data_IF_694912894719
#
_entry.id   IF_694912894719
#
_cell.length_a   1.000
_cell.length_b   1.000
_cell.length_c   1.000
_cell.angle_alpha   90.00
_cell.angle_beta   90.00
_cell.angle_gamma   90.00
#
_symmetry.space_group_name_H-M   'P 1'
#
loop_
_entity.id
_entity.type
_entity.pdbx_description
1 polymer ?
#
# COMPACT_ATOMS: atom_id res chain seq x y z
N UNK A 1 -83.28 -17.45 -51.10
CA UNK A 1 -81.81 -18.91 -51.14
C UNK A 1 -80.99 -17.89 -51.07
N UNK A 2 -80.04 -18.30 -49.73
CA UNK A 2 -78.68 -18.24 -49.97
C UNK A 2 -78.45 -16.03 -49.24
N UNK A 3 -78.42 -16.19 -47.55
CA UNK A 3 -76.95 -16.32 -46.69
C UNK A 3 -75.97 -16.49 -46.95
N UNK A 4 -75.54 -14.89 -47.10
CA UNK A 4 -74.08 -14.32 -47.25
C UNK A 4 -73.83 -14.37 -45.63
N UNK A 5 -72.65 -14.70 -45.16
CA UNK A 5 -71.84 -14.92 -44.28
C UNK A 5 -71.20 -13.53 -43.86
N UNK A 6 -70.86 -13.06 -42.74
CA UNK A 6 -69.74 -12.17 -42.48
C UNK A 6 -69.68 -12.41 -41.08
N UNK A 7 -67.82 -12.91 -41.03
CA UNK A 7 -67.50 -12.95 -40.01
C UNK A 7 -66.51 -11.99 -40.00
N UNK A 8 -66.75 -11.54 -38.62
CA UNK A 8 -66.13 -10.29 -37.86
C UNK A 8 -64.78 -11.16 -37.28
N UNK A 9 -63.82 -10.55 -38.20
CA UNK A 9 -62.18 -11.02 -37.58
C UNK A 9 -62.38 -9.63 -36.61
N UNK A 10 -62.31 -9.53 -35.27
CA UNK A 10 -61.50 -8.88 -34.61
C UNK A 10 -60.41 -9.26 -34.35
N UNK A 11 -59.20 -8.49 -35.17
CA UNK A 11 -57.94 -8.42 -34.80
C UNK A 11 -57.48 -7.67 -33.50
N UNK A 12 -57.24 -8.55 -32.30
CA UNK A 12 -56.74 -7.75 -31.03
C UNK A 12 -55.54 -7.49 -31.57
N UNK A 13 -55.51 -5.83 -31.40
CA UNK A 13 -54.15 -5.18 -31.29
C UNK A 13 -54.03 -4.90 -30.03
N UNK A 14 -52.93 -6.09 -29.47
CA UNK A 14 -52.53 -6.02 -28.44
C UNK A 14 -51.25 -5.00 -28.72
N UNK A 15 -50.81 -4.03 -28.44
CA UNK A 15 -49.98 -3.07 -28.49
C UNK A 15 -49.08 -3.33 -26.93
N UNK A 16 -48.10 -4.29 -27.10
CA UNK A 16 -47.07 -4.32 -26.13
C UNK A 16 -46.50 -3.23 -25.73
N UNK A 17 -47.33 -2.80 -24.37
CA UNK A 17 -46.47 -1.71 -23.85
C UNK A 17 -45.37 -2.54 -23.34
N UNK A 18 -43.98 -2.40 -24.21
CA UNK A 18 -42.84 -2.35 -24.09
C UNK A 18 -42.64 -1.24 -22.80
N UNK A 19 -42.05 -1.80 -21.16
CA UNK A 19 -41.63 -0.56 -20.55
C UNK A 19 -40.33 -0.05 -21.43
N UNK A 20 -41.24 1.38 -21.52
CA UNK A 20 -39.96 2.04 -22.02
C UNK A 20 -38.87 1.97 -20.75
N UNK A 21 -37.68 1.10 -21.78
CA UNK A 21 -36.33 1.56 -20.62
C UNK A 21 -36.20 2.86 -20.29
N UNK A 22 -37.14 3.41 -19.16
CA UNK A 22 -36.57 4.46 -18.99
C UNK A 22 -34.89 4.70 -18.63
N UNK A 23 -34.55 5.73 -19.65
CA UNK A 23 -32.50 5.73 -19.52
C UNK A 23 -32.44 6.54 -18.31
N UNK A 24 -32.38 5.54 -17.41
CA UNK A 24 -32.24 5.53 -15.64
C UNK A 24 -31.23 7.36 -15.91
N UNK A 25 -31.99 8.51 -14.84
CA UNK A 25 -30.81 9.82 -15.29
C UNK A 25 -30.15 9.76 -14.01
N UNK A 26 -28.91 10.10 -13.63
CA UNK A 26 -27.96 9.92 -12.48
C UNK A 26 -28.91 10.98 -11.41
N UNK A 27 -28.95 10.68 -10.17
CA UNK A 27 -28.85 11.74 -9.29
C UNK A 27 -28.14 11.89 -8.95
N UNK A 28 -28.42 14.07 -8.54
CA UNK A 28 -27.59 14.57 -8.54
C UNK A 28 -27.45 15.61 -6.66
N UNK A 29 -26.32 15.04 -5.93
CA UNK A 29 -26.49 15.94 -4.51
C UNK A 29 -24.74 17.45 -4.89
N UNK A 30 -25.60 17.92 -4.47
CA UNK A 30 -24.48 19.21 -4.53
C UNK A 30 -24.46 19.84 -3.27
N UNK A 31 -23.06 20.19 -2.67
CA UNK A 31 -22.61 21.38 -1.56
C UNK A 31 -22.14 22.45 -2.42
N UNK A 32 -21.14 23.19 -1.44
CA UNK A 32 -20.64 24.59 -2.23
C UNK A 32 -19.79 24.26 -3.28
N UNK A 33 -18.78 23.44 -3.44
CA UNK A 33 -17.59 23.17 -4.42
C UNK A 33 -18.07 21.48 -5.11
N UNK A 34 -19.13 21.25 -4.19
CA UNK A 34 -18.85 20.01 -5.29
C UNK A 34 -20.42 19.70 -5.49
N UNK A 35 -20.32 18.93 -6.97
CA UNK A 35 -21.45 18.42 -7.49
C UNK A 35 -21.06 16.34 -7.39
N UNK A 36 -22.05 16.13 -6.75
CA UNK A 36 -21.66 14.75 -7.11
C UNK A 36 -23.06 13.70 -7.91
N UNK A 37 -22.75 13.19 -9.27
CA UNK A 37 -23.17 12.53 -9.67
C UNK A 37 -23.44 11.06 -9.40
N UNK A 38 -24.28 10.66 -9.36
CA UNK A 38 -24.09 8.60 -8.76
C UNK A 38 -25.87 8.19 -9.50
N UNK A 39 -25.77 7.15 -9.70
CA UNK A 39 -27.04 6.27 -9.88
C UNK A 39 -27.58 6.26 -8.83
N UNK A 40 -28.91 6.04 -9.36
CA UNK A 40 -30.32 5.63 -7.58
C UNK A 40 -30.10 4.81 -7.03
N UNK A 41 -29.44 3.51 -7.37
CA UNK A 41 -29.12 2.54 -6.58
C UNK A 41 -27.66 2.59 -6.00
N UNK A 42 -26.86 3.85 -5.65
CA UNK A 42 -25.55 4.01 -5.27
C UNK A 42 -25.86 5.94 -4.62
N UNK A 43 -27.37 5.78 -3.47
CA UNK A 43 -27.78 6.86 -2.92
C UNK A 43 -26.94 6.78 -1.65
N UNK A 44 -26.30 6.07 -1.20
CA UNK A 44 -25.91 6.13 0.15
C UNK A 44 -24.14 6.32 -0.17
N UNK A 45 -23.53 5.91 -1.36
CA UNK A 45 -22.09 6.37 -2.01
C UNK A 45 -22.59 8.03 -2.06
N UNK A 46 -23.75 8.00 -2.77
CA UNK A 46 -23.67 9.51 -2.90
C UNK A 46 -23.48 10.51 -2.01
N UNK A 47 -23.72 10.26 -0.93
CA UNK A 47 -24.33 11.11 -0.09
C UNK A 47 -22.89 10.71 0.92
N UNK A 48 -22.36 9.59 0.92
CA UNK A 48 -20.82 9.52 1.46
C UNK A 48 -19.53 10.70 0.80
N UNK A 49 -20.11 10.48 -0.51
CA UNK A 49 -19.12 11.01 -1.73
C UNK A 49 -19.12 12.47 -1.39
N UNK A 50 -20.35 13.08 -1.53
CA UNK A 50 -20.25 14.36 -1.05
C UNK A 50 -20.10 14.98 0.26
N UNK A 51 -20.36 14.17 1.30
CA UNK A 51 -19.98 14.45 2.33
C UNK A 51 -18.09 14.81 3.06
N UNK A 52 -18.02 13.87 2.60
CA UNK A 52 -16.26 13.32 2.27
C UNK A 52 -15.33 14.50 1.82
N UNK A 53 -16.05 14.89 -0.09
CA UNK A 53 -15.29 15.51 -1.10
C UNK A 53 -15.56 16.87 -0.70
N UNK A 54 -16.68 17.12 0.41
CA UNK A 54 -16.79 18.85 0.80
C UNK A 54 -15.71 19.26 1.78
N UNK A 55 -15.46 18.04 2.62
CA UNK A 55 -14.31 18.05 3.51
C UNK A 55 -13.45 17.82 3.77
N UNK A 56 -12.65 17.25 2.33
CA UNK A 56 -11.62 17.12 1.79
C UNK A 56 -11.12 18.32 0.95
N UNK A 57 -12.22 19.21 0.48
CA UNK A 57 -11.79 20.47 -1.11
C UNK A 57 -11.38 21.95 0.59
N UNK A 58 -12.13 21.47 1.68
CA UNK A 58 -12.19 22.16 2.20
C UNK A 58 -10.64 21.94 3.19
N UNK A 59 -10.34 20.99 3.47
CA UNK A 59 -8.89 20.34 3.70
C UNK A 59 -7.60 21.10 2.60
N UNK A 60 -8.28 20.76 1.71
CA UNK A 60 -7.07 20.88 0.39
C UNK A 60 -7.30 22.19 0.27
N UNK A 61 -8.03 23.07 0.10
CA UNK A 61 -7.75 24.78 0.26
C UNK A 61 -7.02 25.26 1.06
N UNK A 62 -7.02 24.57 2.22
CA UNK A 62 -6.30 25.16 3.15
C UNK A 62 -4.94 24.84 3.13
N UNK A 63 -4.99 23.64 2.99
CA UNK A 63 -3.50 22.82 2.74
C UNK A 63 -2.66 23.46 1.36
N UNK A 64 -3.19 23.78 0.24
CA UNK A 64 -3.07 24.31 -0.78
C UNK A 64 -3.24 25.64 -0.95
N UNK A 65 -3.38 26.63 0.14
CA UNK A 65 -3.52 27.93 0.09
C UNK A 65 -4.57 28.38 -1.33
N UNK A 66 -5.16 28.22 -1.72
CA UNK A 66 -5.59 28.15 -3.04
C UNK A 66 -7.09 27.92 -2.39
N UNK A 67 -8.16 29.13 -3.33
CA UNK A 67 -9.98 28.70 -3.16
C UNK A 67 -10.34 28.72 -4.50
N UNK A 68 -11.40 27.53 -4.25
CA UNK A 68 -12.19 27.00 -5.06
C UNK A 68 -13.40 28.01 -5.72
N UNK A 69 -13.01 28.73 -6.77
CA UNK A 69 -14.18 29.29 -7.21
C UNK A 69 -15.78 28.94 -7.75
N UNK A 70 -15.12 27.35 -8.08
CA UNK A 70 -16.05 26.73 -9.30
C UNK A 70 -16.71 25.58 -8.54
N UNK A 71 -17.03 24.33 -9.51
CA UNK A 71 -17.78 23.34 -8.31
C UNK A 71 -16.63 22.10 -9.04
N UNK A 72 -16.27 21.10 -7.93
CA UNK A 72 -15.56 19.69 -8.78
C UNK A 72 -16.82 18.99 -9.39
N UNK A 73 -16.91 18.06 -10.41
CA UNK A 73 -18.18 16.95 -10.41
C UNK A 73 -17.56 16.16 -9.97
N UNK A 74 -18.50 14.85 -9.57
CA UNK A 74 -17.78 13.81 -9.15
C UNK A 74 -18.83 12.65 -9.89
N UNK A 75 -18.26 12.01 -10.52
CA UNK A 75 -19.21 11.21 -11.58
C UNK A 75 -18.97 9.74 -10.64
N UNK A 76 -20.20 8.96 -10.06
CA UNK A 76 -19.75 7.86 -9.50
C UNK A 76 -20.31 6.57 -10.85
N UNK A 77 -19.51 5.50 -11.61
CA UNK A 77 -19.68 5.02 -12.28
C UNK A 77 -20.64 4.04 -11.67
N UNK A 78 -20.95 2.52 -13.12
CA UNK A 78 -21.68 1.45 -12.65
C UNK A 78 -20.82 0.65 -13.81
N UNK A 79 -19.65 0.94 -14.71
CA UNK A 79 -18.83 -0.16 -15.37
C UNK A 79 -17.92 0.75 -15.57
N UNK A 80 -16.87 -0.56 -16.37
CA UNK A 80 -15.48 0.27 -16.83
C UNK A 80 -15.93 1.09 -18.01
N UNK A 81 -17.26 0.54 -18.83
CA UNK A 81 -17.52 1.21 -20.16
C UNK A 81 -17.27 3.08 -19.95
N UNK A 82 -18.32 2.82 -18.95
CA UNK A 82 -18.90 4.47 -18.89
C UNK A 82 -17.62 4.71 -17.86
N UNK A 83 -16.97 4.08 -17.05
CA UNK A 83 -15.61 4.78 -16.64
C UNK A 83 -14.41 5.46 -17.75
N UNK A 84 -14.51 4.73 -18.36
CA UNK A 84 -13.62 4.73 -20.03
C UNK A 84 -13.98 6.25 -20.52
N UNK A 85 -15.54 5.89 -20.81
CA UNK A 85 -16.36 7.31 -21.56
C UNK A 85 -16.21 8.84 -20.84
N UNK A 86 -16.59 8.45 -19.69
CA UNK A 86 -16.01 10.09 -19.20
C UNK A 86 -14.86 10.21 -18.67
N UNK A 87 -13.96 9.36 -18.78
CA UNK A 87 -12.77 9.70 -18.49
C UNK A 87 -12.06 9.92 -20.05
N UNK A 88 -12.68 9.79 -20.89
CA UNK A 88 -12.15 9.64 -22.71
C UNK A 88 -10.84 8.85 -22.59
N UNK A 89 -10.60 7.60 -21.83
CA UNK A 89 -9.30 7.13 -22.39
C UNK A 89 -9.46 5.13 -21.81
N UNK A 90 -8.75 4.81 -22.20
CA UNK A 90 -9.20 3.30 -22.59
C UNK A 90 -8.46 2.70 -20.79
N UNK A 91 -8.86 2.70 -19.72
CA UNK A 91 -8.39 2.56 -18.57
C UNK A 91 -7.96 0.78 -18.06
N UNK A 92 -6.71 0.73 -17.55
CA UNK A 92 -6.65 -0.42 -17.10
C UNK A 92 -7.62 -0.83 -15.76
N UNK A 93 -8.21 -2.16 -15.81
CA UNK A 93 -9.76 -2.35 -14.99
C UNK A 93 -9.27 -1.96 -13.62
N UNK A 94 -7.72 -2.06 -13.25
CA UNK A 94 -7.76 -1.82 -11.74
C UNK A 94 -7.15 -0.50 -11.45
N UNK A 95 -7.47 1.02 -12.44
CA UNK A 95 -7.73 2.25 -12.14
C UNK A 95 -9.04 2.37 -11.50
N UNK A 96 -9.62 2.76 -10.20
CA UNK A 96 -10.66 2.85 -9.63
C UNK A 96 -10.48 4.35 -9.76
N UNK A 97 -10.01 5.28 -9.35
CA UNK A 97 -10.61 6.80 -9.60
C UNK A 97 -9.30 7.25 -10.65
N UNK A 98 -10.20 8.47 -10.90
CA UNK A 98 -9.07 9.64 -11.98
C UNK A 98 -10.15 11.03 -12.10
N UNK A 99 -8.94 11.51 -11.72
CA UNK A 99 -8.99 13.04 -11.87
C UNK A 99 -9.06 14.22 -13.27
N UNK A 100 -9.63 14.63 -13.67
CA UNK A 100 -9.63 15.40 -15.11
C UNK A 100 -9.59 16.79 -14.39
N UNK A 101 -8.71 17.30 -14.25
CA UNK A 101 -8.54 18.91 -13.88
C UNK A 101 -8.95 20.04 -14.52
N UNK A 102 -8.53 19.59 -15.85
CA UNK A 102 -8.85 20.78 -16.90
C UNK A 102 -10.47 20.88 -17.12
N UNK A 103 -11.44 19.69 -17.30
CA UNK A 103 -12.61 19.90 -16.57
C UNK A 103 -13.13 19.76 -15.16
N UNK A 104 -12.78 20.17 -14.58
CA UNK A 104 -12.84 20.34 -12.94
C UNK A 104 -13.55 18.55 -12.46
N UNK A 105 -13.38 17.66 -12.75
CA UNK A 105 -13.97 16.76 -12.59
C UNK A 105 -13.13 15.58 -12.21
N UNK A 106 -14.01 14.46 -11.43
CA UNK A 106 -13.03 13.28 -10.88
C UNK A 106 -14.33 12.21 -11.17
N UNK A 107 -13.85 10.93 -11.80
CA UNK A 107 -14.60 10.02 -11.96
C UNK A 107 -14.15 8.66 -10.86
N UNK A 108 -14.69 8.05 -10.75
CA UNK A 108 -14.73 7.14 -9.77
C UNK A 108 -15.31 5.58 -9.96
N UNK A 109 -15.21 4.30 -9.64
CA UNK A 109 -15.71 2.97 -9.24
C UNK A 109 -16.33 2.81 -8.08
N UNK A 110 -17.44 2.56 -8.15
CA UNK A 110 -17.98 2.41 -6.44
C UNK A 110 -16.81 1.31 -5.52
N UNK A 111 -16.92 1.43 -4.75
CA UNK A 111 -16.50 0.85 -3.47
C UNK A 111 -16.89 1.30 -2.41
N UNK A 112 -16.48 0.61 -1.50
CA UNK A 112 -17.05 0.17 0.32
C UNK A 112 -16.77 1.82 1.30
N UNK A 113 -17.35 1.98 2.03
CA UNK A 113 -17.57 3.49 2.63
C UNK A 113 -15.86 3.56 3.26
N UNK A 114 -15.07 2.49 3.70
CA UNK A 114 -13.63 2.45 4.41
C UNK A 114 -12.93 3.36 3.11
N UNK A 115 -12.96 2.38 1.96
CA UNK A 115 -11.79 2.96 0.81
C UNK A 115 -12.18 4.73 0.07
N UNK A 116 -13.74 4.53 -0.40
CA UNK A 116 -14.07 5.76 -0.93
C UNK A 116 -13.13 7.31 -0.35
N UNK A 117 -13.16 6.98 1.00
CA UNK A 117 -12.96 8.93 1.15
C UNK A 117 -11.29 9.01 1.27
N UNK A 118 -10.54 8.13 1.57
CA UNK A 118 -9.16 8.60 1.09
C UNK A 118 -9.00 8.42 -0.77
N UNK A 119 -9.45 7.79 -1.22
CA UNK A 119 -9.57 7.65 -2.51
C UNK A 119 -9.94 9.35 -3.11
N UNK A 120 -11.52 9.53 -2.88
CA UNK A 120 -11.88 10.96 -3.30
C UNK A 120 -10.53 11.79 -2.95
N UNK A 121 -10.40 12.29 -1.85
CA UNK A 121 -9.68 12.60 -1.55
C UNK A 121 -8.37 12.86 -2.32
N UNK A 122 -7.70 12.03 -2.56
CA UNK A 122 -6.40 12.06 -3.23
C UNK A 122 -7.09 12.29 -4.86
N UNK A 123 -7.85 12.11 -5.55
CA UNK A 123 -8.37 12.64 -7.06
C UNK A 123 -8.81 14.08 -6.98
N UNK A 124 -9.41 14.31 -5.70
CA UNK A 124 -9.94 16.26 -5.72
C UNK A 124 -8.44 17.12 -5.24
N UNK A 125 -7.38 16.41 -4.91
CA UNK A 125 -6.16 17.01 -4.29
C UNK A 125 -5.59 17.17 -6.09
N UNK A 126 -5.50 16.20 -6.76
CA UNK A 126 -4.95 16.63 -7.90
C UNK A 126 -5.85 17.86 -9.24
N UNK A 127 -6.66 17.65 -8.96
CA UNK A 127 -8.02 18.82 -9.58
C UNK A 127 -7.35 19.97 -8.72
N UNK A 128 -6.93 20.04 -7.57
CA UNK A 128 -7.20 20.97 -6.71
C UNK A 128 -5.75 21.55 -7.13
N UNK A 129 -4.78 21.02 -7.29
CA UNK A 129 -3.31 21.15 -7.09
C UNK A 129 -3.10 22.07 -8.76
N UNK A 130 -3.82 21.15 -9.43
CA UNK A 130 -3.26 21.95 -10.73
C UNK A 130 -4.11 22.78 -10.96
N UNK A 131 -5.32 23.28 -10.10
CA UNK A 131 -6.14 25.06 -9.97
C UNK A 131 -5.07 25.35 -9.72
N UNK A 132 -4.38 25.23 -8.62
CA UNK A 132 -3.37 26.00 -8.07
C UNK A 132 -2.19 26.40 -8.97
N UNK A 133 -1.31 25.85 -9.65
CA UNK A 133 -0.21 26.08 -10.48
C UNK A 133 -0.58 26.54 -11.85
N UNK A 134 -2.27 26.16 -12.13
CA UNK A 134 -2.75 26.80 -13.53
C UNK A 134 -2.09 26.08 -14.67
N UNK A 135 -1.57 27.38 -15.71
CA UNK A 135 -0.94 26.42 -16.66
C UNK A 135 0.72 25.68 -16.40
N UNK A 136 1.05 26.23 -15.24
CA UNK A 136 2.29 25.46 -14.94
C UNK A 136 2.34 24.40 -14.19
N UNK A 137 0.73 23.79 -13.88
CA UNK A 137 1.03 22.46 -13.04
C UNK A 137 1.62 21.27 -14.02
N UNK A 138 2.22 21.50 -15.32
CA UNK A 138 3.00 20.59 -15.93
C UNK A 138 4.71 20.55 -15.11
N UNK A 139 5.40 21.81 -14.97
CA UNK A 139 6.60 21.67 -13.72
C UNK A 139 7.15 20.99 -12.44
N UNK A 140 5.44 20.65 -12.02
CA UNK A 140 5.07 19.53 -11.13
C UNK A 140 6.10 18.51 -11.16
N UNK A 141 6.96 18.06 -10.46
CA UNK A 141 7.25 16.65 -11.02
C UNK A 141 6.26 15.42 -10.43
N UNK A 142 6.10 13.91 -10.68
CA UNK A 142 4.91 13.31 -10.44
C UNK A 142 5.24 12.93 -8.63
N UNK A 143 6.58 12.53 -8.02
CA UNK A 143 6.78 12.49 -6.69
C UNK A 143 6.01 13.72 -5.62
N UNK A 144 5.92 14.74 -6.34
CA UNK A 144 5.54 15.89 -5.86
C UNK A 144 3.69 15.90 -6.15
N UNK A 145 3.50 15.50 -7.34
CA UNK A 145 1.82 15.71 -7.80
C UNK A 145 1.17 14.55 -6.42
N UNK A 146 2.18 13.22 -6.57
CA UNK A 146 1.39 12.01 -6.07
C UNK A 146 1.77 11.97 -4.10
N UNK A 147 3.09 12.59 -3.97
CA UNK A 147 2.88 12.64 -2.60
C UNK A 147 1.87 13.72 -2.07
N UNK A 148 2.00 14.58 -2.19
CA UNK A 148 1.05 15.78 -1.68
C UNK A 148 -0.59 15.26 -2.22
N UNK A 149 -1.21 14.38 -2.99
CA UNK A 149 -2.35 13.87 -3.15
C UNK A 149 -2.19 12.60 -2.23
N UNK A 150 -1.80 11.66 -1.63
CA UNK A 150 -1.63 10.65 -0.69
C UNK A 150 -1.65 11.49 0.54
N UNK A 151 -0.88 12.61 0.75
CA UNK A 151 -1.11 13.27 2.19
C UNK A 151 -1.87 14.04 2.16
N UNK A 152 -2.64 14.62 1.46
CA UNK A 152 -4.05 15.28 1.37
C UNK A 152 -4.94 14.40 1.88
N UNK A 153 -4.80 13.17 1.27
CA UNK A 153 -5.60 11.79 1.18
C UNK A 153 -5.40 11.00 2.78
N UNK A 154 -4.32 11.30 4.02
CA UNK A 154 -3.89 10.42 4.55
C UNK A 154 -4.25 9.19 4.02
N UNK A 155 -3.44 8.77 3.23
CA UNK A 155 -3.16 7.47 2.18
C UNK A 155 -2.40 6.83 2.37
N UNK A 156 -1.65 6.22 3.73
CA UNK A 156 -0.32 5.92 3.97
C UNK A 156 -0.86 4.49 4.78
N UNK A 157 -0.99 3.31 4.15
CA UNK A 157 -1.33 1.87 4.44
C UNK A 157 -0.34 1.19 5.25
N UNK A 158 -0.36 0.11 5.43
CA UNK A 158 0.68 -1.17 5.78
C UNK A 158 1.68 -1.49 4.87
N UNK A 159 1.03 -1.06 3.56
CA UNK A 159 1.98 -1.99 2.16
C UNK A 159 2.87 -1.08 1.97
N UNK A 160 2.56 0.19 2.44
CA UNK A 160 3.81 1.58 2.04
C UNK A 160 4.28 1.67 2.81
N UNK A 161 4.17 1.35 4.19
CA UNK A 161 4.85 0.96 5.19
C UNK A 161 5.96 -0.16 5.12
N UNK A 162 5.63 -1.35 4.68
CA UNK A 162 6.31 -2.25 4.55
C UNK A 162 7.60 -2.39 3.19
N UNK A 163 7.14 -1.50 2.15
CA UNK A 163 7.61 -0.90 0.89
C UNK A 163 8.97 -0.42 1.38
N UNK A 164 8.99 0.57 2.11
CA UNK A 164 9.63 1.46 2.90
C UNK A 164 10.93 0.87 3.43
N UNK A 165 9.92 -0.19 4.79
CA UNK A 165 10.83 -0.79 5.60
C UNK A 165 11.99 -1.46 4.25
N UNK A 166 11.61 -2.80 3.92
CA UNK A 166 12.34 -3.14 3.19
C UNK A 166 13.13 -2.56 2.27
N UNK A 167 12.87 -1.83 1.71
CA UNK A 167 13.75 -0.83 0.50
C UNK A 167 14.78 -0.46 1.88
N UNK A 168 15.02 0.20 3.44
CA UNK A 168 15.39 0.46 4.26
C UNK A 168 16.04 -0.32 4.15
N UNK A 169 16.27 -1.48 4.86
CA UNK A 169 16.85 -2.49 4.87
C UNK A 169 17.63 -3.18 3.71
N UNK A 170 17.27 -3.19 3.04
CA UNK A 170 18.13 -3.23 1.86
C UNK A 170 18.93 -2.10 0.97
N UNK A 171 19.11 -1.00 2.00
CA UNK A 171 19.45 0.06 1.31
C UNK A 171 19.41 0.50 -0.20
N UNK A 172 17.99 0.52 -0.10
CA UNK A 172 17.79 0.37 -1.48
C UNK A 172 16.57 2.43 -1.39
N UNK A 173 16.30 2.92 -0.59
CA UNK A 173 15.61 4.21 -0.17
C UNK A 173 16.23 4.95 -1.37
N UNK A 174 15.04 5.75 -1.83
CA UNK A 174 15.44 6.56 -3.41
C UNK A 174 15.46 8.26 -2.66
N UNK A 175 17.08 8.33 -3.12
CA UNK A 175 17.06 9.92 -3.04
C UNK A 175 16.09 10.86 -4.03
N UNK A 176 16.38 11.96 -3.77
CA UNK A 176 15.21 13.29 -4.34
C UNK A 176 15.68 12.95 -5.90
N UNK A 177 17.00 13.03 -6.21
CA UNK A 177 16.68 12.78 -7.40
C UNK A 177 16.41 11.52 -8.07
N UNK A 178 16.05 10.34 -7.44
CA UNK A 178 15.97 8.99 -7.95
C UNK A 178 14.43 8.99 -7.60
N UNK A 179 13.58 10.17 -6.77
CA UNK A 179 12.17 9.77 -6.60
C UNK A 179 11.59 9.61 -8.24
N UNK A 180 11.95 10.57 -9.08
CA UNK A 180 11.31 10.91 -10.61
C UNK A 180 11.32 9.72 -11.43
N UNK A 181 12.55 9.51 -11.82
CA UNK A 181 12.76 7.81 -12.74
C UNK A 181 12.37 6.97 -11.97
N UNK A 182 11.84 6.65 -10.64
CA UNK A 182 11.71 5.61 -9.96
C UNK A 182 9.92 5.02 -10.96
N UNK A 183 9.51 6.11 -10.93
CA UNK A 183 7.98 6.31 -11.43
C UNK A 183 8.06 5.50 -13.08
N UNK A 184 8.86 5.39 -13.57
CA UNK A 184 9.02 4.66 -14.86
C UNK A 184 10.04 3.00 -14.42
N UNK A 185 10.08 2.79 -13.55
CA UNK A 185 10.37 1.40 -13.19
C UNK A 185 9.83 0.29 -13.15
N UNK A 186 10.38 -0.39 -12.23
CA UNK A 186 9.28 -1.81 -11.83
C UNK A 186 7.97 -1.53 -11.36
N UNK A 187 7.25 -2.81 -10.61
CA UNK A 187 6.61 -2.51 -9.81
C UNK A 187 6.66 -2.26 -8.28
N UNK A 188 7.57 -2.59 -8.04
CA UNK A 188 8.50 -2.70 -6.89
C UNK A 188 9.09 -0.57 -6.42
N UNK A 189 9.84 -0.55 -7.84
CA UNK A 189 10.05 0.86 -7.39
C UNK A 189 9.06 1.80 -7.96
N UNK A 190 8.37 2.01 -8.30
CA UNK A 190 7.03 2.71 -8.43
C UNK A 190 6.17 2.27 -7.32
N UNK A 191 6.04 1.52 -6.47
CA UNK A 191 5.19 1.51 -5.34
C UNK A 191 6.06 1.93 -4.02
N UNK A 192 7.55 1.91 -3.87
CA UNK A 192 8.66 2.32 -3.66
C UNK A 192 8.74 4.07 -3.15
N UNK A 193 8.23 4.56 -4.98
CA UNK A 193 8.24 5.79 -5.68
C UNK A 193 6.87 6.76 -4.40
N UNK A 194 5.44 6.16 -4.79
CA UNK A 194 4.48 6.27 -4.32
C UNK A 194 4.93 6.35 -2.76
N UNK A 195 5.31 5.81 -2.04
CA UNK A 195 5.33 5.93 -0.52
C UNK A 195 6.54 6.52 0.08
N UNK A 196 7.55 6.60 -0.79
CA UNK A 196 8.12 7.95 -0.08
C UNK A 196 8.30 9.12 -0.77
N UNK A 197 7.40 9.54 -1.27
CA UNK A 197 6.46 10.70 -1.85
C UNK A 197 5.83 11.19 -1.19
N UNK A 198 4.89 10.44 -0.55
CA UNK A 198 4.09 10.57 0.60
C UNK A 198 4.75 10.86 1.55
N UNK A 199 5.78 10.52 2.45
CA UNK A 199 6.58 10.26 3.22
C UNK A 199 7.50 12.06 3.38
N UNK A 200 7.72 12.12 2.26
CA UNK A 200 8.63 13.25 1.74
C UNK A 200 8.08 14.81 1.65
N UNK A 201 6.64 14.24 1.49
CA UNK A 201 5.58 15.60 1.69
C UNK A 201 5.44 15.68 3.07
N UNK A 202 4.88 14.77 3.96
CA UNK A 202 4.56 14.84 5.04
C UNK A 202 5.99 15.19 6.16
N UNK A 203 7.20 14.95 5.78
CA UNK A 203 8.87 15.38 6.30
C UNK A 203 8.59 16.99 5.79
N UNK A 204 7.93 17.15 4.93
CA UNK A 204 8.48 19.08 4.52
C UNK A 204 7.46 19.76 4.95
N UNK A 205 5.97 18.80 5.23
CA UNK A 205 4.97 19.46 6.28
C UNK A 205 5.38 19.97 7.44
N UNK A 206 6.11 19.71 8.00
CA UNK A 206 6.41 19.25 9.37
C UNK A 206 7.46 20.79 9.86
N UNK A 207 8.71 20.45 8.68
CA UNK A 207 9.82 21.64 9.07
C UNK A 207 9.68 23.00 8.61
N UNK A 208 10.25 23.57 10.12
CA UNK A 208 9.88 25.45 10.08
C UNK A 208 11.78 25.41 9.25
N UNK A 209 11.20 27.04 8.99
CA UNK A 209 10.26 28.30 9.15
C UNK A 209 9.37 27.80 8.26
N UNK A 210 8.90 27.05 6.90
CA UNK A 210 7.93 27.28 6.50
C UNK A 210 6.94 26.24 6.99
N UNK A 211 5.53 26.80 7.36
CA UNK A 211 4.79 25.19 7.62
C UNK A 211 3.62 25.25 6.24
N UNK A 212 3.69 23.84 5.63
CA UNK A 212 3.42 23.56 4.61
C UNK A 212 3.81 22.89 2.99
N UNK A 213 3.48 22.61 2.35
CA UNK A 213 4.15 22.84 0.86
C UNK A 213 3.98 23.49 0.05
N UNK A 214 2.74 25.00 0.64
CA UNK A 214 2.69 25.68 -0.38
C UNK A 214 3.52 26.97 -0.54
N UNK A 215 4.61 27.55 0.15
CA UNK A 215 5.56 28.11 -0.59
C UNK A 215 6.56 27.60 -1.13
N UNK A 216 6.73 26.25 -1.26
CA UNK A 216 7.72 25.47 -2.51
C UNK A 216 6.70 26.00 -3.62
N UNK A 217 5.29 25.13 -4.01
CA UNK A 217 4.87 25.70 -4.87
C UNK A 217 4.42 26.85 -5.32
N UNK A 218 4.89 27.91 -4.45
CA UNK A 218 4.95 29.61 -4.81
C UNK A 218 6.27 29.32 -5.84
N UNK A 219 7.23 29.05 -5.52
CA UNK A 219 8.79 28.96 -5.74
C UNK A 219 8.89 28.09 -7.65
N UNK A 220 8.19 26.96 -7.28
CA UNK A 220 8.15 26.39 -8.48
C UNK A 220 6.95 26.77 -9.68
N UNK A 221 6.22 27.58 -8.97
CA UNK A 221 5.58 28.74 -9.57
C UNK A 221 5.95 29.46 -10.44
N UNK A 222 7.19 29.87 -9.95
CA UNK A 222 8.37 31.28 -10.53
C UNK A 222 9.10 30.63 -11.06
N UNK A 223 8.66 29.35 -11.69
CA UNK A 223 9.75 28.09 -12.60
C UNK A 223 11.22 28.35 -11.97
N UNK A 224 11.50 28.70 -11.12
CA UNK A 224 12.72 27.80 -10.00
C UNK A 224 12.67 26.26 -10.38
N UNK A 225 14.42 26.11 -10.13
CA UNK A 225 14.61 24.64 -9.91
C UNK A 225 13.81 23.97 -8.95
N UNK A 226 13.78 22.61 -8.91
CA UNK A 226 13.49 22.10 -7.53
C UNK A 226 14.46 21.79 -6.27
N UNK A 227 15.36 21.77 -6.42
CA UNK A 227 16.88 22.03 -5.21
C UNK A 227 16.69 23.02 -4.67
N UNK A 228 16.60 24.49 -5.58
CA UNK A 228 16.75 25.34 -5.32
C UNK A 228 15.48 26.42 -4.65
N UNK A 229 14.56 25.69 -5.00
CA UNK A 229 13.18 25.90 -3.77
C UNK A 229 13.05 25.32 -3.27
N UNK A 230 13.47 24.03 -2.65
CA UNK A 230 13.50 23.66 -1.01
C UNK A 230 14.34 23.88 -0.44
N UNK A 231 16.00 24.64 -0.89
CA UNK A 231 16.68 25.60 -0.16
C UNK A 231 15.94 26.90 0.20
N UNK A 232 15.58 27.65 -0.85
CA UNK A 232 14.82 29.00 -0.70
C UNK A 232 13.49 28.43 0.57
N UNK A 233 12.68 27.81 0.55
CA UNK A 233 11.64 27.96 1.37
C UNK A 233 11.86 27.25 2.83
N UNK A 234 12.79 26.43 2.77
CA UNK A 234 13.11 25.47 4.00
C UNK A 234 14.10 26.73 5.24
N UNK A 235 15.15 27.08 3.93
CA UNK A 235 16.50 27.87 4.89
C UNK A 235 17.28 27.03 5.26
N UNK A 236 17.11 25.28 4.53
CA UNK A 236 18.40 24.49 4.61
C UNK A 236 18.91 23.73 4.03
N UNK A 237 20.43 23.80 3.68
CA UNK A 237 20.74 22.91 2.73
C UNK A 237 20.22 21.79 2.42
N UNK A 238 19.53 21.70 1.22
CA UNK A 238 19.45 20.13 0.52
C UNK A 238 19.73 18.94 0.47
N UNK A 239 20.59 18.99 0.55
CA UNK A 239 22.00 17.32 1.06
C UNK A 239 21.30 17.41 2.49
N UNK A 240 20.99 18.16 3.31
CA UNK A 240 21.07 17.87 5.05
C UNK A 240 19.67 17.73 5.11
N UNK A 241 18.78 17.88 4.13
CA UNK A 241 17.36 17.79 4.66
C UNK A 241 17.07 16.35 3.95
N UNK A 242 17.32 15.86 2.66
CA UNK A 242 17.66 14.63 2.29
C UNK A 242 18.18 14.00 3.40
N UNK A 243 19.43 13.94 3.94
CA UNK A 243 19.91 12.80 4.76
C UNK A 243 19.08 12.54 5.84
N UNK A 244 18.98 13.68 6.12
CA UNK A 244 17.94 13.75 7.57
C UNK A 244 16.28 12.73 7.67
N UNK A 245 15.65 13.54 6.48
CA UNK A 245 14.56 12.46 5.62
C UNK A 245 14.96 11.06 5.71
N UNK A 246 15.84 10.64 4.85
CA UNK A 246 16.27 9.19 4.52
C UNK A 246 16.47 8.47 5.98
N UNK A 247 17.31 9.13 6.75
CA UNK A 247 17.37 8.46 8.29
C UNK A 247 16.11 8.85 8.94
N UNK A 248 15.48 9.39 8.82
CA UNK A 248 14.28 9.13 9.52
C UNK A 248 13.26 7.86 8.89
N UNK A 249 13.05 7.71 7.98
CA UNK A 249 12.77 6.61 7.15
C UNK A 249 13.43 5.26 7.65
N UNK A 250 14.67 5.08 7.55
CA UNK A 250 15.29 3.81 8.09
C UNK A 250 14.79 3.53 9.46
N UNK A 251 14.88 4.69 10.51
CA UNK A 251 14.35 4.86 11.95
C UNK A 251 12.84 4.36 12.34
N UNK A 252 12.17 5.08 11.70
CA UNK A 252 10.95 4.77 11.57
C UNK A 252 10.21 3.32 11.19
N UNK A 253 10.77 2.74 10.07
CA UNK A 253 10.48 1.32 9.42
C UNK A 253 10.73 0.57 9.66
N UNK A 254 12.20 0.58 9.76
CA UNK A 254 12.71 -0.78 9.95
C UNK A 254 12.64 -2.05 11.18
N UNK A 255 11.76 -1.35 12.18
CA UNK A 255 10.80 -1.91 13.09
C UNK A 255 9.66 -2.42 12.58
N UNK A 256 8.98 -2.14 11.55
CA UNK A 256 8.33 -3.15 11.10
C UNK A 256 8.73 -4.66 10.19
N UNK A 257 9.76 -4.41 9.88
CA UNK A 257 10.49 -5.89 9.15
C UNK A 257 11.65 -6.20 10.21
N UNK A 258 12.20 -5.88 10.67
CA UNK A 258 13.25 -6.46 12.11
C UNK A 258 12.61 -6.99 13.54
N UNK A 259 12.64 -8.34 13.42
CA UNK A 259 11.99 -9.18 14.55
C UNK A 259 12.92 -8.03 15.61
N UNK A 260 11.70 -8.13 16.75
CA UNK A 260 11.92 -7.12 18.30
C UNK A 260 13.67 -8.29 18.43
N UNK A 261 14.44 -7.94 19.13
CA UNK A 261 15.98 -8.36 19.65
C UNK A 261 15.46 -9.71 20.29
N UNK A 262 14.38 -9.89 21.21
CA UNK A 262 13.99 -10.82 22.04
C UNK A 262 13.90 -12.22 20.69
N UNK A 263 13.09 -12.02 20.06
CA UNK A 263 12.75 -12.80 19.11
C UNK A 263 13.89 -13.48 18.45
N UNK A 264 14.52 -12.31 17.98
CA UNK A 264 15.76 -12.64 17.39
C UNK A 264 17.03 -14.00 18.25
N UNK A 265 17.15 -13.33 19.77
CA UNK A 265 18.05 -14.43 20.46
C UNK A 265 16.53 -15.63 20.27
N UNK A 266 15.93 -15.70 21.03
CA UNK A 266 15.35 -16.87 20.44
C UNK A 266 15.83 -17.70 19.10
N UNK A 267 15.46 -17.13 18.18
CA UNK A 267 15.86 -17.83 16.79
C UNK A 267 17.19 -18.51 16.52
N UNK A 268 18.03 -17.22 16.93
CA UNK A 268 19.46 -17.87 17.21
C UNK A 268 19.91 -19.16 18.56
N UNK A 269 18.90 -18.64 19.71
CA UNK A 269 19.30 -20.13 20.17
C UNK A 269 18.37 -21.86 20.15
N UNK A 270 17.50 -21.38 18.96
CA UNK A 270 17.04 -22.44 18.60
C UNK A 270 17.90 -23.32 17.21
N UNK A 271 18.74 -22.34 16.74
CA UNK A 271 19.47 -22.79 15.60
C UNK A 271 20.92 -23.11 16.50
N UNK A 272 21.19 -22.56 17.78
CA UNK A 272 22.27 -23.11 18.26
C UNK A 272 22.33 -24.51 18.50
N UNK A 273 20.61 -24.61 19.91
CA UNK A 273 20.20 -25.73 19.89
C UNK A 273 20.41 -27.15 19.10
N UNK A 274 19.50 -26.87 17.74
CA UNK A 274 19.43 -27.63 16.69
C UNK A 274 20.83 -28.10 16.28
N UNK A 275 22.25 -27.21 16.36
CA UNK A 275 23.39 -27.43 15.84
C UNK A 275 23.80 -28.58 16.51
N UNK A 276 23.71 -28.21 17.81
CA UNK A 276 24.47 -28.97 18.71
C UNK A 276 23.76 -30.60 18.73
N UNK A 277 22.21 -30.86 19.24
CA UNK A 277 21.83 -31.37 19.12
C UNK A 277 22.24 -32.60 17.60
N UNK A 278 22.74 -32.08 16.74
CA UNK A 278 22.87 -32.64 15.31
C UNK A 278 24.60 -33.44 15.81
N UNK A 279 25.18 -32.32 16.25
CA UNK A 279 26.93 -32.76 16.81
C UNK A 279 25.94 -34.01 17.56
N UNK A 280 25.99 -34.07 18.41
CA UNK A 280 25.55 -34.64 19.78
C UNK A 280 25.10 -36.32 19.01
N UNK A 281 24.11 -36.40 18.03
CA UNK A 281 23.43 -37.31 17.69
C UNK A 281 24.59 -37.96 16.69
N UNK A 282 25.18 -36.61 16.00
CA UNK A 282 26.40 -37.46 14.76
C UNK A 282 27.35 -37.92 15.31
N UNK A 283 27.95 -38.00 16.95
CA UNK A 283 28.83 -38.38 17.65
C UNK A 283 28.50 -39.53 17.86
N UNK A 284 27.16 -39.75 18.54
CA UNK A 284 26.24 -40.67 19.37
C UNK A 284 26.33 -42.24 18.16
N UNK A 285 25.78 -41.72 16.74
CA UNK A 285 25.55 -42.72 15.77
C UNK A 285 27.10 -43.05 15.17
N UNK A 286 27.65 -42.29 15.11
CA UNK A 286 29.80 -42.91 15.04
C UNK A 286 30.10 -43.92 15.70
N UNK A 287 30.11 -43.35 17.04
CA UNK A 287 30.56 -44.46 18.36
C UNK A 287 29.59 -45.56 18.19
N UNK A 288 28.50 -45.52 17.94
CA UNK A 288 27.46 -47.19 17.69
C UNK A 288 27.73 -47.60 16.67
N UNK A 289 28.10 -46.65 15.70
CA UNK A 289 28.40 -47.18 14.05
C UNK A 289 30.11 -48.13 14.44
N UNK A 290 30.94 -47.75 15.38
CA UNK A 290 32.05 -48.16 15.29
C UNK A 290 32.42 -49.15 16.19
N UNK A 291 31.22 -49.72 17.23
CA UNK A 291 30.79 -50.46 18.11
C UNK A 291 30.12 -51.52 17.27
N UNK A 292 28.94 -51.22 16.40
CA UNK A 292 28.71 -52.64 15.10
C UNK A 292 29.45 -53.10 14.20
N UNK A 293 30.57 -52.51 14.09
CA UNK A 293 31.84 -52.90 13.21
C UNK A 293 32.54 -53.93 14.25
N UNK A 294 32.72 -53.27 15.51
CA UNK A 294 33.78 -54.47 15.70
C UNK A 294 33.23 -55.61 16.50
N UNK A 295 31.69 -55.32 16.53
CA UNK A 295 30.97 -56.70 17.06
C UNK A 295 30.96 -57.69 15.81
N UNK A 296 30.66 -56.62 14.82
CA UNK A 296 30.68 -57.85 13.51
C UNK A 296 31.97 -58.60 12.96
N UNK A 297 33.24 -57.79 13.17
CA UNK A 297 34.45 -58.21 13.24
C UNK A 297 34.70 -59.43 14.37
N UNK A 298 34.33 -59.22 15.73
CA UNK A 298 34.46 -60.00 16.58
C UNK A 298 33.77 -61.57 16.41
N UNK A 299 32.43 -61.66 15.65
CA UNK A 299 31.39 -62.55 15.19
C UNK A 299 32.02 -63.46 14.04
N UNK A 300 32.81 -62.82 12.91
CA UNK A 300 33.45 -62.79 12.14
C UNK A 300 34.72 -64.06 12.25
N UNK A 301 35.66 -63.44 13.28
CA UNK A 301 36.75 -64.15 13.71
C UNK A 301 36.55 -65.30 14.19
N UNK A 302 35.61 -65.11 15.42
CA UNK A 302 35.37 -66.06 16.53
C UNK A 302 33.60 -67.00 16.75
N UNK A 303 33.05 -66.93 15.31
CA UNK A 303 31.68 -67.28 15.28
C UNK A 303 30.69 -66.96 15.85
N UNK A 304 30.68 -66.89 17.30
CA UNK A 304 29.70 -66.29 18.29
C UNK A 304 30.47 -65.35 19.46
N UNK A 305 29.94 -64.39 19.93
CA UNK A 305 30.35 -64.01 21.01
C UNK A 305 30.75 -64.45 21.91
N UNK A 306 31.70 -64.35 22.58
CA UNK A 306 32.03 -64.48 23.90
C UNK A 306 30.96 -64.43 25.25
N UNK A 307 30.30 -65.19 25.73
CA UNK A 307 29.59 -65.02 27.01
C UNK A 307 30.01 -63.95 28.33
N UNK A 308 31.73 -63.04 28.52
CA UNK A 308 32.00 -62.48 29.21
C UNK A 308 31.74 -60.99 28.61
N UNK A 309 31.11 -60.97 27.48
CA UNK A 309 30.55 -59.38 27.01
C UNK A 309 28.91 -59.51 27.16
N UNK A 310 28.44 -59.97 27.35
CA UNK A 310 26.64 -60.55 27.32
C UNK A 310 26.30 -59.59 28.35
N UNK A 311 27.00 -58.87 29.24
CA UNK A 311 26.38 -58.29 30.46
C UNK A 311 26.59 -57.02 30.93
N UNK A 312 27.29 -56.35 29.94
CA UNK A 312 27.32 -54.61 30.34
C UNK A 312 26.09 -53.89 29.60
N UNK A 313 25.09 -54.04 30.90
CA UNK A 313 23.71 -52.77 30.50
C UNK A 313 24.26 -51.34 30.29
N UNK A 314 23.62 -50.94 29.25
CA UNK A 314 23.93 -49.38 28.59
C UNK A 314 23.41 -48.85 29.64
N UNK A 315 23.03 -49.03 30.43
CA UNK A 315 21.86 -47.86 31.01
C UNK A 315 22.60 -47.34 32.78
N UNK A 316 23.70 -48.17 32.95
CA UNK A 316 24.68 -47.88 34.48
C UNK A 316 25.53 -47.05 34.43
N UNK A 317 25.75 -46.81 33.31
CA UNK A 317 27.51 -45.78 32.82
C UNK A 317 27.07 -44.43 32.70
N UNK A 318 25.48 -43.87 33.05
CA UNK A 318 25.07 -42.74 32.71
C UNK A 318 24.50 -41.96 34.24
N UNK A 319 24.82 -42.51 35.18
CA UNK A 319 24.84 -41.73 36.34
C UNK A 319 26.46 -41.51 36.79
N UNK A 320 26.43 -40.46 35.98
CA UNK A 320 27.39 -39.65 36.63
C UNK A 320 26.81 -38.77 37.26
N UNK A 321 27.73 -38.62 38.56
CA UNK A 321 27.23 -37.44 39.48
C UNK A 321 26.59 -36.05 39.33
N UNK A 322 25.71 -36.14 40.44
CA UNK A 322 25.38 -34.88 40.58
C UNK A 322 25.98 -34.54 42.07
N UNK A 323 27.37 -33.82 42.30
CA UNK A 323 27.43 -33.44 43.45
C UNK A 323 27.06 -31.85 43.21
N UNK A 324 26.19 -31.69 43.52
CA UNK A 324 25.78 -30.64 44.71
C UNK A 324 25.17 -30.42 45.98
N UNK A 325 26.23 -30.29 47.09
CA UNK A 325 26.02 -30.51 48.76
C UNK A 325 25.16 -29.67 48.86
N UNK A 326 24.48 -29.62 50.00
CA UNK A 326 23.08 -28.48 50.58
C UNK A 326 24.28 -27.64 51.28
N UNK A 327 23.66 -26.49 50.86
CA UNK A 327 24.02 -24.98 51.16
C UNK A 327 22.63 -25.05 52.44
N UNK A 328 22.89 -25.00 53.92
CA UNK A 328 22.16 -24.47 54.92
C UNK A 328 22.52 -23.48 55.53
N UNK A 329 22.66 -22.48 55.00
CA UNK A 329 21.80 -20.94 56.04
C UNK A 329 21.29 -19.89 55.46
#
# INVERSE_FOLDING_TARGET
>A
MSRIRAWIAITMLLAAIAPAAGQQQRHILTSDHLRVLHWPEQAELGELARRTGTEALTRLERMLGVRLDGRVDVYIVRSQAEFDELTGLQNKPWIVGRALPGAMRVVIKPMGPQRLPPLLAHELAHVMLDLRMGEKAYVLPRWLHEGIAKYAADDFDAADRQVIAEAALADKLLTLDELEPAFDGDREQVALAYAQSYALVAYLSDITPARGIGPLLDQLAEGRDMRLALGLVFGRPVPEMEAEWLEGLRTDYLSEVTPPLFEALIGAAFVIAFLIAWVVIRRRSARIRERMLYEEQMREEYGEMPPELQGADPAADLQIHDDRGPIID
#
